data_IF_375457220932
#
_entry.id   IF_375457220932
#
_cell.length_a   1.000
_cell.length_b   1.000
_cell.length_c   1.000
_cell.angle_alpha   90.00
_cell.angle_beta   90.00
_cell.angle_gamma   90.00
#
_symmetry.space_group_name_H-M   'P 1'
#
loop_
_entity.id
_entity.type
_entity.pdbx_description
1 polymer ?
#
# COMPACT_ATOMS: atom_id res chain seq x y z
N UNK A 1 -44.86 8.78 -19.00
CA UNK A 1 -43.78 8.60 -18.29
C UNK A 1 -42.81 9.12 -18.60
N UNK A 2 -42.33 10.49 -17.72
CA UNK A 2 -41.31 11.11 -17.25
C UNK A 2 -40.31 10.14 -17.19
N UNK A 3 -38.72 10.07 -18.16
CA UNK A 3 -37.61 9.55 -17.49
C UNK A 3 -36.61 10.38 -16.94
N UNK A 4 -36.67 10.26 -15.79
CA UNK A 4 -35.92 10.70 -14.24
C UNK A 4 -34.31 10.13 -15.12
N UNK A 5 -34.07 10.78 -15.88
CA UNK A 5 -32.32 10.67 -16.21
C UNK A 5 -31.43 11.44 -14.79
N UNK A 6 -31.14 10.09 -14.12
CA UNK A 6 -30.15 10.42 -13.07
C UNK A 6 -29.56 10.82 -13.29
N UNK A 7 -28.74 12.23 -13.09
CA UNK A 7 -27.39 13.15 -13.34
C UNK A 7 -26.60 12.08 -12.21
N UNK A 8 -25.44 11.22 -12.39
CA UNK A 8 -24.67 11.16 -11.40
C UNK A 8 -23.64 12.35 -11.46
N UNK A 9 -23.64 12.51 -10.62
CA UNK A 9 -22.56 13.51 -10.04
C UNK A 9 -21.15 13.60 -10.49
N UNK A 10 -20.95 13.73 -11.52
CA UNK A 10 -19.56 12.96 -11.87
C UNK A 10 -18.29 13.86 -10.75
N UNK A 11 -17.98 13.13 -9.82
CA UNK A 11 -16.88 13.48 -9.35
C UNK A 11 -15.31 14.18 -9.87
N UNK A 12 -15.71 15.48 -9.02
CA UNK A 12 -14.58 16.42 -9.73
C UNK A 12 -13.09 15.79 -9.13
N UNK A 13 -11.85 15.84 -10.02
CA UNK A 13 -10.91 15.72 -9.61
C UNK A 13 -10.68 16.95 -9.01
N UNK A 14 -10.01 16.65 -7.16
CA UNK A 14 -9.52 17.97 -6.51
C UNK A 14 -8.14 18.17 -7.34
N UNK A 15 -7.55 19.97 -6.75
CA UNK A 15 -6.67 20.68 -6.74
C UNK A 15 -5.26 19.54 -6.12
N UNK A 16 -5.59 19.04 -5.23
CA UNK A 16 -5.26 18.57 -4.55
C UNK A 16 -4.25 16.78 -4.60
N UNK A 17 -5.19 16.32 -5.60
CA UNK A 17 -5.60 15.22 -5.88
C UNK A 17 -4.46 15.59 -7.09
N UNK A 18 -4.98 16.96 -8.44
CA UNK A 18 -4.24 17.03 -9.45
C UNK A 18 -2.64 17.25 -9.30
N UNK A 19 -2.29 18.25 -7.91
CA UNK A 19 -1.21 18.00 -7.33
C UNK A 19 -0.23 17.26 -7.43
N UNK A 20 -0.77 16.08 -6.21
CA UNK A 20 0.15 15.32 -5.94
C UNK A 20 0.12 13.74 -6.77
N UNK A 21 -1.20 13.79 -7.72
CA UNK A 21 -0.85 12.93 -8.89
C UNK A 21 0.29 13.42 -10.23
N UNK A 22 0.64 14.56 -10.16
CA UNK A 22 2.14 15.48 -11.04
C UNK A 22 3.09 15.64 -10.26
N UNK A 23 3.15 15.07 -8.81
CA UNK A 23 4.34 15.30 -8.06
C UNK A 23 5.02 14.08 -8.40
N UNK A 24 4.48 12.72 -7.74
CA UNK A 24 5.13 11.70 -7.81
C UNK A 24 5.14 11.02 -9.45
N UNK A 25 4.87 11.81 -10.72
CA UNK A 25 5.22 11.19 -11.68
C UNK A 25 6.65 11.56 -12.01
N UNK A 26 7.22 13.06 -11.38
CA UNK A 26 8.93 13.14 -11.05
C UNK A 26 9.62 12.01 -10.47
N UNK A 27 9.08 11.26 -9.68
CA UNK A 27 9.95 10.25 -8.48
C UNK A 27 10.36 10.71 -7.23
N UNK A 28 11.15 10.75 -6.48
CA UNK A 28 10.97 11.08 -5.01
C UNK A 28 10.59 10.97 -4.25
N UNK A 29 9.45 9.69 -4.06
CA UNK A 29 9.02 9.49 -3.60
C UNK A 29 8.89 8.15 -2.63
N UNK A 30 8.38 8.11 -1.26
CA UNK A 30 7.83 6.50 -1.12
C UNK A 30 6.20 6.79 -1.07
N UNK A 31 6.03 5.36 -1.85
CA UNK A 31 4.18 5.44 -2.21
C UNK A 31 4.15 3.83 -1.31
N UNK A 32 2.69 4.57 -0.16
CA UNK A 32 2.92 3.03 0.72
C UNK A 32 1.52 2.56 0.29
N UNK A 33 1.30 1.49 -0.43
CA UNK A 33 0.46 1.00 -0.81
C UNK A 33 -0.61 -0.08 0.33
N UNK A 34 -1.57 0.14 0.67
CA UNK A 34 -2.42 -0.97 0.82
C UNK A 34 -2.62 -2.06 0.12
N UNK A 35 -2.66 -3.30 0.15
CA UNK A 35 -2.96 -5.01 -0.49
C UNK A 35 -4.14 -4.63 -0.89
N UNK A 36 -5.00 -5.12 -2.16
CA UNK A 36 -5.57 -5.31 -3.20
C UNK A 36 -6.51 -6.22 -2.11
N UNK A 37 -8.01 -6.50 -2.82
CA UNK A 37 -8.81 -7.07 -2.00
C UNK A 37 -9.04 -8.13 -1.68
N UNK A 38 -9.23 -8.58 -0.51
CA UNK A 38 -9.19 -10.24 -0.12
C UNK A 38 -10.46 -10.18 0.56
N UNK A 39 -10.61 -12.06 1.15
CA UNK A 39 -11.96 -11.89 1.99
C UNK A 39 -11.53 -11.49 3.24
N UNK A 40 -12.87 -11.14 4.21
CA UNK A 40 -12.56 -10.26 5.29
C UNK A 40 -13.83 -11.42 6.45
N UNK A 41 -13.99 -12.46 6.01
CA UNK A 41 -14.66 -13.38 6.93
C UNK A 41 -14.18 -13.62 7.99
N UNK A 42 -12.54 -14.20 7.75
CA UNK A 42 -11.54 -14.95 8.96
C UNK A 42 -11.20 -13.58 9.48
N UNK A 43 -10.79 -14.17 11.21
CA UNK A 43 -10.03 -13.68 11.62
C UNK A 43 -8.50 -13.42 11.20
N UNK A 44 -8.10 -12.55 10.33
CA UNK A 44 -6.78 -12.02 9.57
C UNK A 44 -5.73 -12.03 10.25
N UNK A 45 -5.62 -11.56 11.64
CA UNK A 45 -4.46 -11.52 12.60
C UNK A 45 -3.85 -12.39 13.15
N UNK A 46 -4.57 -13.63 13.15
CA UNK A 46 -3.88 -14.72 13.47
C UNK A 46 -3.35 -15.11 12.29
N UNK A 47 -3.82 -15.45 11.46
CA UNK A 47 -3.22 -16.10 10.41
C UNK A 47 -2.62 -14.94 9.40
N UNK A 48 -2.21 -13.65 9.81
CA UNK A 48 -0.63 -13.41 9.23
C UNK A 48 0.16 -13.68 10.36
N UNK A 49 0.42 -13.78 11.36
CA UNK A 49 1.39 -14.06 11.90
C UNK A 49 1.78 -15.14 11.86
N UNK A 50 1.09 -16.12 11.90
CA UNK A 50 1.22 -18.11 11.27
C UNK A 50 2.11 -17.99 10.18
N UNK A 51 1.74 -17.14 9.05
CA UNK A 51 2.11 -17.20 7.79
C UNK A 51 3.36 -16.62 8.02
N UNK A 52 3.30 -15.13 8.30
CA UNK A 52 4.61 -14.62 8.63
C UNK A 52 5.75 -15.48 9.69
N UNK A 53 5.25 -15.85 10.18
CA UNK A 53 6.02 -17.17 11.16
C UNK A 53 6.81 -18.41 10.28
N UNK A 54 6.07 -18.52 9.04
CA UNK A 54 6.72 -19.45 8.25
C UNK A 54 7.64 -18.66 7.34
N UNK A 55 7.58 -17.76 6.86
CA UNK A 55 8.61 -16.34 5.87
C UNK A 55 9.46 -15.99 6.99
N UNK A 56 9.76 -16.31 8.36
CA UNK A 56 10.52 -15.64 9.54
C UNK A 56 12.09 -17.02 9.06
N UNK A 57 12.23 -17.93 8.36
CA UNK A 57 12.92 -18.55 8.38
C UNK A 57 13.59 -19.04 6.64
N UNK A 58 13.80 -18.06 6.33
CA UNK A 58 14.22 -17.57 4.64
C UNK A 58 14.07 -18.42 3.68
N UNK A 59 12.41 -19.38 4.07
CA UNK A 59 12.52 -20.19 2.80
C UNK A 59 11.69 -19.52 2.07
N UNK A 60 12.29 -19.17 0.48
CA UNK A 60 11.74 -18.06 -0.49
C UNK A 60 10.77 -19.48 -0.85
N UNK A 61 10.63 -21.02 -1.01
CA UNK A 61 9.55 -21.95 -1.35
C UNK A 61 8.29 -22.09 -0.71
N UNK A 62 7.99 -21.61 0.75
CA UNK A 62 7.23 -21.65 1.55
C UNK A 62 6.23 -20.12 1.09
N UNK A 63 6.30 -20.15 0.11
CA UNK A 63 5.39 -18.71 -0.41
C UNK A 63 3.77 -19.07 -0.33
N UNK A 64 3.78 -20.10 -0.36
CA UNK A 64 2.73 -20.79 0.15
C UNK A 64 1.45 -21.02 0.93
N UNK A 65 0.57 -20.82 1.57
CA UNK A 65 -0.33 -21.46 3.19
C UNK A 65 -0.28 -23.01 2.68
N UNK A 66 -0.22 -23.74 3.79
CA UNK A 66 0.12 -25.01 3.45
C UNK A 66 -0.97 -25.63 3.40
N UNK A 67 -2.59 -24.50 3.33
CA UNK A 67 -3.65 -25.37 3.06
C UNK A 67 -4.25 -24.36 2.88
N UNK A 68 -5.29 -24.84 1.68
CA UNK A 68 -5.81 -24.11 0.66
C UNK A 68 -6.90 -23.14 1.62
N UNK A 69 -7.50 -23.09 2.67
CA UNK A 69 -8.26 -22.49 3.77
C UNK A 69 -7.01 -21.55 4.62
N UNK A 70 -5.94 -21.45 4.52
CA UNK A 70 -5.22 -20.75 5.26
C UNK A 70 -4.60 -19.43 4.06
N UNK A 71 -4.65 -20.05 2.87
CA UNK A 71 -4.57 -19.27 1.58
C UNK A 71 -5.59 -18.54 1.33
N UNK A 72 -6.68 -18.84 1.75
CA UNK A 72 -7.84 -17.90 1.13
C UNK A 72 -8.15 -16.80 2.32
N UNK A 73 -7.65 -17.20 3.75
CA UNK A 73 -7.70 -15.82 5.02
C UNK A 73 -6.69 -15.57 4.67
N UNK A 74 -5.35 -15.64 3.89
CA UNK A 74 -4.35 -14.44 3.72
C UNK A 74 -3.90 -13.52 2.69
N UNK A 75 -4.26 -14.15 1.60
CA UNK A 75 -3.82 -13.97 0.39
C UNK A 75 -5.16 -13.19 -0.12
N UNK A 76 -4.78 -12.85 -1.40
CA UNK A 76 -5.81 -11.91 -2.48
C UNK A 76 -7.38 -12.87 -2.72
N UNK A 77 -8.44 -12.36 -2.76
CA UNK A 77 -9.65 -12.79 -3.36
C UNK A 77 -9.40 -12.91 -4.97
N UNK A 78 -10.27 -13.67 -5.89
CA UNK A 78 -9.93 -13.64 -7.35
C UNK A 78 -10.24 -12.15 -7.93
N UNK A 79 -10.87 -11.35 -6.96
CA UNK A 79 -11.03 -9.58 -7.31
C UNK A 79 -9.77 -8.83 -7.35
N UNK A 80 -9.48 -8.87 -6.17
CA UNK A 80 -8.01 -8.93 -5.83
C UNK A 80 -7.21 -8.80 -6.56
N UNK A 81 -6.92 -9.95 -7.13
CA UNK A 81 -6.16 -10.40 -8.22
C UNK A 81 -6.07 -9.87 -9.14
N UNK A 82 -7.54 -8.99 -9.65
CA UNK A 82 -8.17 -8.81 -10.89
C UNK A 82 -7.48 -6.65 -10.24
N UNK A 83 -7.74 -6.82 -9.16
CA UNK A 83 -7.65 -5.30 -8.75
C UNK A 83 -6.21 -4.78 -9.08
N UNK A 84 -5.08 -6.09 -8.43
CA UNK A 84 -3.90 -5.84 -8.09
C UNK A 84 -3.43 -5.71 -9.94
N UNK A 85 -3.62 -6.39 -10.69
CA UNK A 85 -3.42 -6.28 -12.36
C UNK A 85 -3.73 -4.72 -12.44
N UNK A 86 -5.18 -4.42 -12.64
CA UNK A 86 -5.42 -3.61 -13.07
C UNK A 86 -4.83 -2.35 -12.45
N UNK A 87 -4.21 -2.32 -11.43
CA UNK A 87 -3.77 -1.22 -10.85
C UNK A 87 -2.27 -1.22 -11.63
N UNK A 88 -1.54 -2.11 -11.95
CA UNK A 88 0.09 -2.15 -12.44
C UNK A 88 -0.10 -1.73 -13.79
N UNK A 89 -0.88 -2.42 -14.54
CA UNK A 89 -1.24 -1.71 -15.97
C UNK A 89 -1.73 -0.11 -16.05
N UNK A 90 -2.62 0.20 -15.25
CA UNK A 90 -2.80 1.71 -15.42
C UNK A 90 -1.61 2.48 -14.74
N UNK A 91 -0.89 2.42 -14.12
CA UNK A 91 0.87 2.72 -13.44
C UNK A 91 1.50 2.77 -14.76
N UNK A 92 1.40 1.59 -15.34
CA UNK A 92 2.48 1.49 -16.81
C UNK A 92 2.00 2.33 -17.64
N UNK A 93 0.60 2.17 -18.02
CA UNK A 93 0.52 2.99 -18.84
C UNK A 93 0.52 4.64 -18.79
N UNK A 94 0.72 4.67 -17.47
CA UNK A 94 0.93 6.56 -17.45
C UNK A 94 2.39 6.88 -17.24
N UNK A 95 3.00 5.87 -17.38
CA UNK A 95 4.91 6.15 -16.98
C UNK A 95 5.17 6.40 -15.83
N UNK A 96 4.20 5.56 -14.61
CA UNK A 96 4.77 6.34 -13.43
C UNK A 96 6.31 5.79 -13.26
N UNK A 97 7.07 6.33 -12.69
CA UNK A 97 8.20 5.93 -12.14
C UNK A 97 8.75 5.74 -11.18
N UNK A 98 8.85 3.84 -11.34
CA UNK A 98 8.85 2.70 -10.03
C UNK A 98 10.43 2.43 -10.25
N UNK A 99 10.70 2.33 -8.81
CA UNK A 99 12.32 2.44 -8.50
C UNK A 99 12.26 1.06 -7.83
N UNK A 100 12.79 0.79 -6.31
CA UNK A 100 12.57 -0.42 -5.38
C UNK A 100 11.17 -0.82 -4.88
N UNK A 101 10.72 -1.93 -5.06
CA UNK A 101 9.69 -2.28 -4.73
C UNK A 101 9.70 -3.07 -3.27
N UNK A 102 9.49 -3.08 -2.18
CA UNK A 102 8.98 -3.82 -1.04
C UNK A 102 7.87 -3.57 -0.53
N UNK A 103 7.91 -5.68 0.02
CA UNK A 103 6.50 -5.47 0.55
C UNK A 103 6.93 -6.39 2.08
N UNK A 104 5.51 -6.17 2.65
CA UNK A 104 5.00 -6.81 3.77
C UNK A 104 5.94 -8.47 3.15
N UNK A 105 5.57 -9.30 4.22
CA UNK A 105 5.77 -10.86 4.00
C UNK A 105 4.46 -11.30 4.19
N UNK A 106 3.27 -10.64 4.22
CA UNK A 106 2.11 -11.20 4.37
C UNK A 106 1.77 -11.99 2.90
N UNK A 107 0.76 -12.95 2.47
CA UNK A 107 0.76 -13.30 1.87
C UNK A 107 0.03 -12.21 0.33
N UNK A 108 -0.61 -11.46 0.63
CA UNK A 108 -1.52 -10.77 0.09
C UNK A 108 -0.79 -9.16 -0.37
N UNK A 109 0.38 -8.67 0.32
CA UNK A 109 0.79 -7.88 0.15
C UNK A 109 2.16 -7.95 -0.89
N UNK A 110 2.76 -9.31 -0.88
CA UNK A 110 3.32 -10.24 -2.08
C UNK A 110 2.43 -10.15 -3.32
N UNK A 111 1.44 -10.90 -3.05
CA UNK A 111 0.67 -10.97 -4.24
C UNK A 111 0.29 -9.32 -5.02
N UNK A 112 -0.25 -8.40 -4.07
CA UNK A 112 -0.32 -7.22 -4.77
C UNK A 112 0.92 -6.52 -5.17
N UNK A 113 2.42 -6.97 -4.76
CA UNK A 113 3.73 -6.36 -5.40
C UNK A 113 3.81 -7.23 -6.98
N UNK A 114 4.00 -8.43 -6.88
CA UNK A 114 3.63 -9.45 -7.84
C UNK A 114 2.86 -8.87 -9.18
N UNK A 115 1.44 -8.60 -8.84
CA UNK A 115 0.86 -8.47 -9.62
C UNK A 115 0.67 -7.00 -10.22
N UNK A 116 1.02 -6.06 -9.26
CA UNK A 116 0.35 -4.78 -9.70
C UNK A 116 2.34 -4.08 -10.35
N UNK A 117 3.00 -4.44 -9.41
CA UNK A 117 4.56 -3.86 -9.66
C UNK A 117 5.80 -5.14 -10.47
N UNK A 118 5.06 -6.18 -10.84
CA UNK A 118 6.40 -7.09 -11.41
C UNK A 118 7.14 -7.82 -10.49
N UNK A 119 6.66 -7.70 -9.45
CA UNK A 119 7.50 -8.20 -7.84
C UNK A 119 7.66 -7.37 -6.77
N UNK A 120 8.56 -7.64 -6.07
CA UNK A 120 9.03 -7.15 -4.72
C UNK A 120 11.02 -7.41 -4.56
N UNK A 121 11.75 -6.56 -4.54
CA UNK A 121 12.93 -6.78 -4.42
C UNK A 121 13.32 -7.47 -2.53
N UNK A 122 12.51 -6.69 -1.86
CA UNK A 122 13.11 -6.95 -0.63
C UNK A 122 11.60 -7.64 0.23
N UNK A 123 11.76 -8.28 1.45
CA UNK A 123 10.45 -8.51 2.37
C UNK A 123 10.95 -8.11 3.63
N UNK A 124 9.70 -7.60 4.19
CA UNK A 124 10.36 -7.01 6.04
C UNK A 124 9.15 -7.39 6.58
N UNK A 125 9.26 -7.93 7.64
CA UNK A 125 8.16 -8.38 8.67
C UNK A 125 7.72 -7.02 9.33
N UNK A 126 8.80 -5.68 9.47
CA UNK A 126 8.02 -4.80 9.91
C UNK A 126 6.93 -4.19 9.64
N UNK A 127 6.79 -4.34 8.32
CA UNK A 127 5.35 -3.72 7.20
C UNK A 127 4.25 -4.66 7.70
N UNK A 128 4.57 -6.31 8.54
CA UNK A 128 2.95 -6.98 8.72
C UNK A 128 2.56 -5.54 10.41
N UNK A 129 1.02 -5.73 9.82
CA UNK A 129 0.22 -5.06 10.71
C UNK A 129 0.32 -5.33 12.31
N UNK A 130 0.28 -4.69 13.35
CA UNK A 130 0.65 -5.16 14.60
C UNK A 130 -0.71 -6.85 14.98
N UNK A 131 0.00 -7.65 14.97
CA UNK A 131 -0.57 -9.24 15.34
C UNK A 131 -0.91 -8.82 16.61
N UNK A 132 -1.71 -9.98 17.37
CA UNK A 132 -2.43 -10.21 19.20
C UNK A 132 -1.15 -9.47 19.91
N UNK A 133 -0.17 -9.08 19.56
CA UNK A 133 1.59 -9.31 20.47
C UNK A 133 0.86 -7.79 20.98
N UNK A 134 1.37 -7.62 22.21
CA UNK A 134 1.53 -6.16 22.77
C UNK A 134 2.83 -5.76 22.33
N UNK A 135 3.34 -5.40 21.52
CA UNK A 135 4.21 -4.31 21.36
C UNK A 135 3.86 -3.21 21.62
N UNK A 136 4.92 -2.42 22.52
CA UNK A 136 5.00 -1.10 22.83
C UNK A 136 5.05 0.50 21.62
N UNK A 137 3.74 0.77 21.61
CA UNK A 137 2.85 1.53 19.85
C UNK A 137 4.62 2.81 20.08
N UNK A 138 5.21 3.20 21.09
CA UNK A 138 6.18 4.39 20.83
C UNK A 138 7.34 2.90 20.42
N UNK A 139 8.27 2.04 20.64
CA UNK A 139 8.60 1.12 20.47
C UNK A 139 8.78 0.43 18.82
N UNK A 140 7.37 0.58 18.47
CA UNK A 140 7.02 0.29 17.47
C UNK A 140 6.90 1.29 16.06
N UNK A 141 6.73 2.77 16.22
CA UNK A 141 6.74 3.83 15.88
C UNK A 141 8.54 3.75 15.63
N UNK A 142 9.26 3.79 16.35
CA UNK A 142 10.48 4.08 16.57
C UNK A 142 11.33 3.04 15.11
N UNK A 143 10.64 1.55 14.93
CA UNK A 143 11.41 0.80 14.40
C UNK A 143 11.06 1.23 12.85
N UNK A 144 9.79 1.78 12.92
CA UNK A 144 8.83 1.78 11.47
C UNK A 144 9.53 3.47 10.89
N UNK A 145 9.93 4.60 11.69
CA UNK A 145 10.86 5.54 11.49
C UNK A 145 11.97 5.11 11.05
N UNK A 146 12.42 4.29 11.72
CA UNK A 146 13.88 3.91 11.05
C UNK A 146 13.81 3.03 9.71
N UNK A 147 12.92 1.87 9.75
CA UNK A 147 12.61 1.20 8.30
C UNK A 147 12.92 2.41 7.19
N UNK A 148 11.52 3.11 7.79
CA UNK A 148 11.31 4.33 6.44
C UNK A 148 12.55 5.22 5.84
N UNK A 149 12.97 5.71 6.80
CA UNK A 149 13.91 6.33 6.89
C UNK A 149 15.46 5.45 5.94
N UNK A 150 15.69 4.55 6.25
CA UNK A 150 16.45 3.79 5.26
C UNK A 150 16.17 3.04 3.84
N UNK A 151 15.01 3.13 3.70
CA UNK A 151 14.50 3.01 2.06
C UNK A 151 15.47 3.95 0.88
N UNK A 152 15.83 3.55 0.24
CA UNK A 152 16.27 3.82 -1.05
C UNK A 152 15.36 4.72 -1.64
N UNK A 153 15.80 6.51 -1.57
CA UNK A 153 14.59 7.17 -2.65
C UNK A 153 15.85 7.37 -3.60
N UNK A 154 15.78 7.27 -4.97
CA UNK A 154 15.88 8.02 -6.36
C UNK A 154 15.11 9.07 -6.59
N UNK A 155 15.90 9.92 -7.02
CA UNK A 155 15.43 11.68 -7.41
C UNK A 155 13.86 11.25 -8.09
N UNK A 156 14.59 10.30 -9.56
CA UNK A 156 13.61 10.14 -10.58
C UNK A 156 13.15 8.57 -10.76
N UNK A 157 12.68 8.24 -9.70
CA UNK A 157 12.05 7.16 -9.20
C UNK A 157 10.88 6.79 -8.00
N UNK A 158 9.99 6.59 -7.79
CA UNK A 158 9.36 6.17 -6.29
C UNK A 158 9.44 5.02 -5.92
N UNK A 159 9.92 4.62 -4.77
CA UNK A 159 10.06 3.53 -3.88
C UNK A 159 8.80 2.98 -3.61
N UNK A 160 8.19 2.28 -3.60
CA UNK A 160 6.84 1.33 -3.79
C UNK A 160 6.86 0.16 -2.38
N UNK A 161 6.17 0.61 -1.16
CA UNK A 161 5.87 -0.27 -0.25
C UNK A 161 4.49 -1.21 -0.14
N UNK A 162 4.30 -2.32 -0.51
CA UNK A 162 3.29 -2.93 -0.82
C UNK A 162 3.06 -3.80 0.48
N UNK A 163 2.00 -3.12 1.61
CA UNK A 163 1.67 -3.44 2.53
C UNK A 163 0.36 -3.20 3.16
N UNK A 164 0.28 -2.80 4.64
CA UNK A 164 -1.19 -2.95 5.27
C UNK A 164 -1.72 -0.94 5.66
N UNK A 165 -2.98 -0.89 5.35
CA UNK A 165 -3.46 0.00 6.12
C UNK A 165 -3.00 0.93 7.85
N UNK A 166 -3.13 -0.30 8.88
CA UNK A 166 -2.19 -0.23 10.08
C UNK A 166 -1.10 -0.05 10.24
N UNK A 167 -0.15 -0.01 9.13
CA UNK A 167 1.33 -0.01 9.32
C UNK A 167 1.75 1.97 9.71
N UNK A 168 1.14 2.42 9.25
CA UNK A 168 1.19 3.89 8.97
C UNK A 168 0.20 4.11 10.50
N UNK A 169 1.57 4.74 11.30
CA UNK A 169 1.12 6.00 12.57
C UNK A 169 1.42 7.30 12.13
N UNK A 170 0.80 7.92 12.61
CA UNK A 170 0.63 9.54 12.42
C UNK A 170 2.10 10.13 13.29
N UNK A 171 2.36 9.35 14.25
CA UNK A 171 3.39 9.76 15.04
C UNK A 171 4.77 9.36 14.93
N UNK A 172 4.94 9.03 12.94
CA UNK A 172 6.17 8.62 12.41
C UNK A 172 6.59 9.69 11.83
N UNK A 173 5.58 10.68 11.70
CA UNK A 173 5.72 12.41 10.56
C UNK A 173 5.90 13.15 11.49
N UNK A 174 7.12 14.16 10.55
CA UNK A 174 7.53 15.27 11.36
C UNK A 174 5.97 16.38 11.34
N UNK A 175 5.69 16.61 9.99
CA UNK A 175 4.44 17.19 9.74
C UNK A 175 3.25 16.41 10.60
N UNK A 176 1.91 17.69 10.94
CA UNK A 176 0.46 17.71 10.83
C UNK A 176 -0.07 16.69 10.09
N UNK A 177 0.30 16.15 8.62
CA UNK A 177 -0.68 15.81 7.60
C UNK A 177 -1.57 14.98 7.69
N UNK A 178 -0.65 13.98 8.47
CA UNK A 178 -1.11 12.48 8.77
C UNK A 178 -2.60 12.77 9.84
N UNK A 179 -3.86 12.13 9.06
CA UNK A 179 -5.15 12.59 10.57
C UNK A 179 -4.80 10.97 11.13
N UNK A 180 -5.20 11.40 11.92
CA UNK A 180 -5.54 10.72 13.34
C UNK A 180 -5.68 8.90 13.16
N UNK A 181 -6.24 8.35 12.00
CA UNK A 181 -6.69 7.16 11.31
C UNK A 181 -6.42 6.97 10.35
N UNK A 182 -5.55 7.46 9.94
CA UNK A 182 -5.24 6.61 8.47
C UNK A 182 -5.98 6.03 7.52
N UNK A 183 -7.21 5.62 6.72
CA UNK A 183 -7.30 4.53 6.03
C UNK A 183 -7.98 4.61 4.70
N UNK A 184 -6.72 3.75 4.34
CA UNK A 184 -7.54 3.63 2.43
C UNK A 184 -8.42 2.47 2.50
N UNK A 185 -8.41 2.47 1.71
CA UNK A 185 -9.38 1.71 0.75
C UNK A 185 -8.55 0.43 0.18
N UNK A 186 -8.93 -0.63 -0.26
CA UNK A 186 -7.73 -1.87 -0.99
C UNK A 186 -7.07 -0.93 -2.21
N UNK A 187 -5.67 -1.32 -2.47
CA UNK A 187 -5.43 -0.55 -3.13
C UNK A 187 -4.94 1.12 -3.08
N UNK A 188 -5.68 1.42 -2.03
CA UNK A 188 -5.02 2.87 -2.34
C UNK A 188 -3.87 3.30 -1.85
N UNK A 189 -3.28 4.33 -1.58
CA UNK A 189 -1.59 4.54 -1.53
C UNK A 189 -1.71 5.94 0.00
N UNK A 190 -0.60 6.31 0.37
CA UNK A 190 -0.23 7.35 0.87
C UNK A 190 1.17 8.09 -0.13
N UNK A 191 1.33 8.99 -0.46
CA UNK A 191 2.55 9.66 -0.88
C UNK A 191 3.66 10.11 0.41
N UNK A 192 4.68 9.64 0.89
CA UNK A 192 5.64 9.92 1.99
C UNK A 192 6.34 10.51 0.84
N UNK A 193 7.47 11.89 1.81
CA UNK A 193 8.40 11.92 1.25
C UNK A 193 9.48 11.68 2.56
N UNK A 194 10.80 11.83 2.28
CA UNK A 194 12.11 12.19 3.23
C UNK A 194 13.12 12.98 3.24
N UNK A 195 13.21 14.22 4.15
CA UNK A 195 13.82 14.84 4.07
C UNK A 195 14.82 14.26 5.05
N UNK A 196 16.08 15.41 5.17
CA UNK A 196 17.31 15.53 5.98
C UNK A 196 16.81 15.66 8.05
N UNK A 197 15.61 16.22 7.62
CA UNK A 197 14.52 16.47 9.19
C UNK A 197 13.76 15.61 9.18
N UNK A 198 13.54 14.32 8.61
CA UNK A 198 12.71 13.38 9.20
C UNK A 198 11.45 13.02 7.60
N UNK A 199 10.79 11.82 8.48
CA UNK A 199 9.59 11.69 7.24
C UNK A 199 8.28 12.43 7.20
N UNK A 200 7.83 12.63 6.14
CA UNK A 200 6.72 13.73 6.06
C UNK A 200 5.47 12.90 5.27
N UNK A 201 4.11 13.02 6.03
CA UNK A 201 3.38 12.25 5.30
C UNK A 201 2.97 13.73 4.19
N UNK A 202 2.67 13.33 2.91
CA UNK A 202 2.21 14.67 2.01
C UNK A 202 0.80 14.63 1.67
N UNK A 203 0.24 13.09 1.02
CA UNK A 203 -0.94 12.93 0.15
C UNK A 203 -1.47 11.28 0.97
N UNK A 204 -3.15 11.26 0.75
CA UNK A 204 -3.41 9.70 0.44
C UNK A 204 -4.80 10.24 -0.40
N UNK A 205 -3.69 9.30 -1.60
CA UNK A 205 -5.21 8.69 -2.21
C UNK A 205 -5.70 7.49 -1.65
N UNK A 206 -6.99 7.80 -0.93
CA UNK A 206 -8.23 7.05 -0.54
C UNK A 206 -7.91 5.65 -1.06
N UNK A 207 -8.56 5.74 -2.49
CA UNK A 207 -8.33 4.56 -3.21
C UNK A 207 -7.72 4.65 -4.48
N UNK A 208 -7.72 3.05 -5.33
CA UNK A 208 -6.89 4.03 -6.81
C UNK A 208 -7.34 4.43 -7.97
N UNK A 209 -8.53 4.35 -7.64
CA UNK A 209 -9.27 5.33 -8.67
C UNK A 209 -9.40 7.01 -8.33
N UNK A 210 -9.43 7.63 -7.52
CA UNK A 210 -8.85 9.12 -7.06
C UNK A 210 -7.15 8.79 -7.56
N UNK A 211 -6.91 8.51 -7.66
CA UNK A 211 -5.75 8.85 -8.75
C UNK A 211 -5.45 8.63 -10.05
N UNK A 212 -5.98 7.54 -10.21
CA UNK A 212 -6.66 7.20 -11.96
C UNK A 212 -7.06 8.29 -12.54
N UNK A 213 -8.45 8.71 -11.62
CA UNK A 213 -9.17 9.82 -12.86
C UNK A 213 -8.28 10.87 -13.24
N UNK A 214 -7.11 11.34 -12.59
CA UNK A 214 -6.25 12.59 -12.90
C UNK A 214 -5.69 12.18 -14.23
N UNK A 215 -5.61 11.13 -14.87
CA UNK A 215 -5.12 10.95 -15.97
C UNK A 215 -5.94 10.68 -17.04
N UNK A 216 -7.70 10.19 -16.60
CA UNK A 216 -8.07 9.36 -17.79
C UNK A 216 -9.34 10.19 -17.87
N UNK A 217 -9.99 11.20 -16.90
CA UNK A 217 -11.18 11.90 -16.70
C UNK A 217 -10.52 13.27 -17.29
N UNK A 218 -9.98 13.93 -17.99
CA UNK A 218 -9.13 15.13 -18.76
C UNK A 218 -10.50 15.61 -20.17
#
# INVERSE_FOLDING_TARGET
FESKTATTKGYEVTESELYWANEIMNGGYILHFRHAERDKWIDVQMYDVLESDVHKNGDDESRYAENDYFEEAVCLNERGKIQARAIGENLKNIGLPIGEVVSSVSCRSRQTAELAFGGYDSLHRILVHPGPYNENTKSRVDKLKRFYSELPIESDKNTIVSSHNSVILCDMFVNDNCVSKPSLEEGGFYVLSQTESGLFFEYEFHNFNNFNRVFYER
#
